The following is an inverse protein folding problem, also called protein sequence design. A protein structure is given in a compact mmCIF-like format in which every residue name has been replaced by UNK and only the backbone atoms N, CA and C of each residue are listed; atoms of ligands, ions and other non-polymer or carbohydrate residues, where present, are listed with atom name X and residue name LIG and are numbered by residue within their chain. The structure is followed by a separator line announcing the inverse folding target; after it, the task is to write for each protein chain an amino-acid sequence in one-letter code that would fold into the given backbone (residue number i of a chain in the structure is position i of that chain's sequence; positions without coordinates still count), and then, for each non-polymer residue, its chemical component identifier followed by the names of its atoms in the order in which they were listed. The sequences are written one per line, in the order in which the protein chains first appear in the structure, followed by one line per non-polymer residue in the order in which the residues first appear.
data_IF_979023957779
#
_entry.id   IF_979023957779
#
_cell.length_a   1.000
_cell.length_b   1.000
_cell.length_c   1.000
_cell.angle_alpha   90.00
_cell.angle_beta   90.00
_cell.angle_gamma   90.00
#
_symmetry.space_group_name_H-M   'P 1'
#
loop_
_entity.id
_entity.type
_entity.pdbx_description
1 polymer ?
#
# COMPACT_ATOMS: atom_id res chain seq x y z
N UNK A 1 -7.40 28.14 -14.53
CA UNK A 1 -6.58 27.15 -14.16
C UNK A 1 -7.20 25.88 -14.28
N UNK A 2 -6.67 24.81 -15.08
CA UNK A 2 -7.89 23.50 -15.38
C UNK A 2 -7.14 22.62 -13.84
N UNK A 3 -8.13 22.22 -13.56
CA UNK A 3 -7.91 21.69 -12.28
C UNK A 3 -8.79 20.04 -12.34
N UNK A 4 -7.93 18.98 -11.49
CA UNK A 4 -8.37 17.30 -11.74
C UNK A 4 -8.28 16.86 -10.10
N UNK A 5 -8.47 15.47 -10.34
CA UNK A 5 -9.05 15.09 -8.44
C UNK A 5 -7.02 15.23 -7.83
N UNK A 6 -6.29 15.24 -9.05
CA UNK A 6 -4.66 14.91 -8.54
C UNK A 6 -4.50 16.17 -8.17
N UNK A 7 -4.84 17.80 -8.62
CA UNK A 7 -4.44 19.03 -8.59
C UNK A 7 -4.48 19.19 -7.22
N UNK A 8 -3.11 19.84 -6.22
CA UNK A 8 -2.77 20.18 -5.14
C UNK A 8 -3.66 21.25 -5.11
N UNK A 9 -3.99 21.28 -3.73
CA UNK A 9 -4.96 22.28 -3.04
C UNK A 9 -3.81 23.98 -2.65
N UNK A 10 -2.53 23.90 -2.80
CA UNK A 10 -2.12 24.95 -2.33
C UNK A 10 -1.59 25.06 -3.74
N UNK A 11 -1.58 24.98 -5.09
CA UNK A 11 -1.84 25.33 -5.99
C UNK A 11 -2.77 26.03 -6.50
N UNK A 12 -4.01 25.57 -6.40
CA UNK A 12 -5.12 25.76 -6.32
C UNK A 12 -5.73 27.41 -5.76
N UNK A 13 -5.18 27.49 -4.02
CA UNK A 13 -4.90 28.57 -3.23
C UNK A 13 -4.15 29.72 -3.86
N UNK A 14 -2.77 29.23 -4.44
CA UNK A 14 -2.31 30.20 -5.03
C UNK A 14 -3.04 30.59 -6.72
N UNK A 15 -3.66 29.79 -7.12
CA UNK A 15 -3.88 30.47 -8.19
C UNK A 15 -5.13 31.48 -8.05
N UNK A 16 -6.22 31.42 -7.08
CA UNK A 16 -7.29 31.84 -6.74
C UNK A 16 -7.52 31.76 -5.33
N UNK A 17 -6.72 33.27 -4.64
CA UNK A 17 -7.25 33.73 -3.23
C UNK A 17 -8.48 33.23 -3.24
N UNK A 18 -8.93 33.25 -3.76
CA UNK A 18 -10.81 33.14 -2.81
C UNK A 18 -11.00 31.83 -2.91
N UNK A 19 -10.32 30.64 -3.52
CA UNK A 19 -10.42 29.37 -3.44
C UNK A 19 -10.22 28.67 -1.99
N UNK A 20 -9.43 29.93 -1.30
CA UNK A 20 -9.36 29.42 -0.01
C UNK A 20 -10.67 29.42 0.98
N UNK A 21 -11.42 29.96 1.17
CA UNK A 21 -12.99 30.48 1.62
C UNK A 21 -13.80 29.38 1.13
N UNK A 22 -14.18 29.05 -0.27
CA UNK A 22 -15.21 28.20 -0.94
C UNK A 22 -13.99 26.43 -0.26
N UNK A 23 -12.71 26.60 -0.67
CA UNK A 23 -13.00 25.04 0.46
C UNK A 23 -12.90 25.26 1.93
N UNK A 24 -12.45 26.14 2.57
CA UNK A 24 -13.58 26.46 4.11
C UNK A 24 -14.85 26.24 4.03
N UNK A 25 -15.40 26.17 3.30
CA UNK A 25 -17.27 25.89 3.40
C UNK A 25 -17.49 24.74 2.95
N UNK A 26 -16.54 23.62 2.68
CA UNK A 26 -16.50 22.42 2.35
C UNK A 26 -16.52 21.39 3.66
N UNK A 27 -16.20 21.80 4.82
CA UNK A 27 -15.87 21.14 6.05
C UNK A 27 -15.39 21.84 7.09
N UNK A 28 -15.81 21.95 8.05
CA UNK A 28 -14.93 22.46 9.16
C UNK A 28 -13.63 21.95 9.73
N UNK A 29 -13.59 20.60 9.10
CA UNK A 29 -12.30 20.37 9.33
C UNK A 29 -11.10 21.14 8.52
N UNK A 30 -11.56 22.06 7.63
CA UNK A 30 -10.19 22.40 6.85
C UNK A 30 -10.25 23.70 7.72
N UNK A 31 -10.75 24.34 8.60
CA UNK A 31 -10.38 25.20 9.41
C UNK A 31 -8.71 25.86 9.56
N UNK A 32 -8.31 24.43 9.65
CA UNK A 32 -6.52 25.32 10.00
C UNK A 32 -6.08 25.07 9.05
N UNK A 33 -6.78 25.39 7.86
CA UNK A 33 -5.95 26.21 6.15
C UNK A 33 -5.89 27.51 6.45
N UNK A 34 -6.73 28.21 7.54
CA UNK A 34 -6.58 29.74 7.54
C UNK A 34 -5.42 29.91 8.15
N UNK A 35 -4.37 28.84 9.21
CA UNK A 35 -3.30 29.60 9.71
C UNK A 35 -2.05 29.90 8.35
N UNK A 36 -1.52 30.72 7.59
CA UNK A 36 -0.79 30.75 6.71
C UNK A 36 0.46 30.17 6.36
N UNK A 37 1.15 29.10 8.21
CA UNK A 37 2.05 28.41 8.16
C UNK A 37 1.52 26.69 7.61
N UNK A 38 0.33 26.54 8.26
CA UNK A 38 -0.58 25.06 8.37
C UNK A 38 -0.91 25.34 6.85
N UNK A 39 -1.61 26.04 6.10
CA UNK A 39 -1.33 26.33 4.98
C UNK A 39 -0.40 25.97 3.74
N UNK A 40 0.55 26.23 4.24
CA UNK A 40 2.11 26.20 3.74
C UNK A 40 2.42 25.12 3.50
N UNK A 41 2.55 24.01 4.89
CA UNK A 41 3.03 23.02 4.99
C UNK A 41 1.85 21.89 4.52
N UNK A 42 0.46 21.33 4.47
CA UNK A 42 -0.28 20.70 4.41
C UNK A 42 -1.04 20.91 3.08
N UNK A 43 -1.48 22.09 2.82
CA UNK A 43 -2.08 22.12 1.05
C UNK A 43 -1.50 21.88 -0.12
N UNK A 44 -0.12 22.27 0.53
CA UNK A 44 1.07 21.94 -0.70
C UNK A 44 1.44 20.65 -1.01
N UNK A 45 1.14 19.68 -0.15
CA UNK A 45 0.83 18.19 0.11
C UNK A 45 -0.24 17.52 -0.27
N UNK A 46 -1.09 18.33 -0.35
CA UNK A 46 -2.59 17.44 -0.32
C UNK A 46 -3.14 18.08 -1.45
N UNK A 47 -3.74 17.10 -2.35
CA UNK A 47 -4.56 17.05 -3.61
C UNK A 47 -5.91 16.46 -3.33
N UNK A 48 -6.68 17.52 -4.31
CA UNK A 48 -8.50 17.41 -4.34
C UNK A 48 -9.14 16.27 -3.83
N UNK A 49 -8.47 15.10 -4.17
CA UNK A 49 -9.05 13.73 -3.67
C UNK A 49 -8.65 13.30 -2.11
N UNK A 50 -7.17 13.80 -1.95
CA UNK A 50 -6.72 13.53 -0.28
C UNK A 50 -7.62 14.46 0.61
N UNK A 51 -8.20 15.84 0.06
CA UNK A 51 -8.67 16.75 1.32
C UNK A 51 -10.10 15.73 1.17
N UNK A 52 -10.52 15.90 0.18
CA UNK A 52 -12.22 15.18 -0.08
C UNK A 52 -11.99 13.70 1.33
N UNK A 53 -11.10 12.90 1.52
CA UNK A 53 -10.92 12.00 2.37
C UNK A 53 -11.15 12.73 3.17
N UNK A 54 -10.19 13.51 3.44
CA UNK A 54 -10.57 14.45 5.09
C UNK A 54 -11.56 14.53 5.65
N UNK A 55 -12.20 15.64 4.60
CA UNK A 55 -13.10 16.62 4.89
C UNK A 55 -14.36 15.74 5.01
N UNK A 56 -14.56 14.61 5.01
CA UNK A 56 -15.82 13.97 4.46
C UNK A 56 -16.90 14.91 3.41
N UNK A 57 -16.32 14.87 2.51
CA UNK A 57 -16.37 15.45 1.04
C UNK A 57 -16.15 14.62 -0.11
N UNK A 58 -17.30 15.01 -1.41
CA UNK A 58 -16.63 14.34 -2.47
C UNK A 58 -15.78 15.21 -3.60
N UNK A 59 -15.15 14.77 -4.02
CA UNK A 59 -14.42 15.70 -5.38
C UNK A 59 -14.97 16.62 -6.61
N UNK A 60 -16.47 15.62 -6.57
CA UNK A 60 -17.52 16.94 -7.30
C UNK A 60 -18.00 18.22 -6.07
N UNK A 61 -17.92 17.89 -5.18
CA UNK A 61 -18.33 19.10 -3.75
C UNK A 61 -16.95 20.12 -4.14
N UNK A 62 -15.74 19.53 -3.99
CA UNK A 62 -14.78 20.60 -4.67
C UNK A 62 -14.95 21.53 -5.91
N UNK A 63 -15.13 20.59 -6.95
CA UNK A 63 -15.57 21.23 -8.47
C UNK A 63 -16.63 21.99 -8.08
N UNK A 64 -17.93 21.85 -7.66
CA UNK A 64 -19.32 22.31 -8.10
C UNK A 64 -18.80 23.91 -6.87
N UNK A 65 -17.66 23.92 -5.78
CA UNK A 65 -17.57 25.21 -5.69
C UNK A 65 -16.34 26.06 -5.90
N UNK A 66 -15.61 25.29 -7.06
CA UNK A 66 -14.17 26.03 -7.61
C UNK A 66 -14.75 26.64 -9.08
N UNK A 67 -15.19 25.39 -9.65
CA UNK A 67 -16.37 26.53 -10.94
C UNK A 67 -16.52 27.92 -11.29
N UNK A 68 -17.54 27.85 -10.05
CA UNK A 68 -17.46 29.86 -9.92
C UNK A 68 -16.54 30.25 -9.64
N UNK A 69 -15.40 29.94 -9.10
CA UNK A 69 -14.00 30.86 -9.32
C UNK A 69 -13.55 31.40 -10.52
N UNK A 70 -13.43 30.37 -11.95
CA UNK A 70 -13.02 30.57 -12.91
C UNK A 70 -12.00 29.43 -13.13
N UNK A 71 -12.50 28.29 -12.32
CA UNK A 71 -11.55 27.00 -12.58
C UNK A 71 -12.00 26.03 -13.65
N UNK A 72 -11.16 25.58 -14.48
CA UNK A 72 -12.12 24.73 -15.43
C UNK A 72 -11.47 23.47 -15.02
N UNK A 73 -12.46 22.39 -15.07
CA UNK A 73 -12.46 21.12 -14.69
C UNK A 73 -11.54 20.02 -16.18
N UNK A 74 -10.50 19.89 -15.61
CA UNK A 74 -9.84 18.94 -16.86
C UNK A 74 -10.74 17.42 -16.69
N UNK A 75 -12.05 17.69 -17.28
CA UNK A 75 -12.79 15.84 -17.43
C UNK A 75 -12.06 15.04 -18.17
N UNK A 76 -10.89 14.80 -17.47
CA UNK A 76 -11.14 13.35 -17.76
C UNK A 76 -12.27 13.08 -17.01
N UNK A 77 -13.67 12.66 -18.02
CA UNK A 77 -14.36 11.70 -17.91
C UNK A 77 -14.30 10.89 -17.12
N UNK A 78 -14.38 11.02 -15.95
CA UNK A 78 -15.33 9.75 -15.05
C UNK A 78 -16.45 9.29 -15.65
N UNK A 79 -16.30 8.53 -16.96
CA UNK A 79 -16.85 7.70 -16.69
C UNK A 79 -17.10 7.22 -15.53
N UNK A 80 -18.24 6.96 -14.80
CA UNK A 80 -18.19 6.07 -13.69
C UNK A 80 -18.65 4.60 -14.90
N UNK A 81 -17.39 4.32 -15.76
CA UNK A 81 -17.21 3.03 -15.61
C UNK A 81 -15.69 2.98 -14.83
N UNK A 82 -15.92 2.53 -13.94
CA UNK A 82 -14.77 1.59 -13.42
C UNK A 82 -13.84 1.21 -14.45
N UNK A 83 -12.57 1.60 -14.64
CA UNK A 83 -11.41 1.27 -15.49
C UNK A 83 -11.69 -0.52 -14.95
N UNK A 84 -12.61 -1.18 -15.81
CA UNK A 84 -12.85 -2.52 -15.62
C UNK A 84 -11.20 -3.13 -16.72
N UNK A 85 -10.25 -3.18 -15.84
CA UNK A 85 -9.29 -4.12 -16.26
C UNK A 85 -9.72 -4.87 -17.40
N UNK A 86 -9.43 -5.08 -18.18
CA UNK A 86 -10.73 -6.02 -19.49
C UNK A 86 -10.70 -7.57 -18.61
N UNK A 87 -11.92 -8.27 -18.55
CA UNK A 87 -11.73 -8.82 -17.60
C UNK A 87 -11.52 -9.98 -18.22
N UNK A 88 -10.31 -10.82 -17.35
CA UNK A 88 -9.63 -11.93 -18.47
C UNK A 88 -10.44 -12.72 -18.49
N UNK A 89 -10.15 -13.74 -19.27
CA UNK A 89 -10.51 -15.10 -19.97
C UNK A 89 -11.01 -15.65 -19.05
N UNK A 90 -10.03 -16.33 -17.82
CA UNK A 90 -9.94 -16.76 -16.98
C UNK A 90 -11.47 -16.93 -15.66
N UNK A 91 -11.69 -14.97 -15.65
CA UNK A 91 -13.06 -14.64 -14.82
C UNK A 91 -14.73 -14.65 -15.92
N UNK A 92 -14.38 -15.16 -17.30
CA UNK A 92 -15.59 -15.11 -18.07
C UNK A 92 -15.86 -16.60 -18.28
N UNK A 93 -14.64 -17.34 -18.25
CA UNK A 93 -14.83 -18.98 -18.28
C UNK A 93 -14.54 -19.77 -17.20
N UNK A 94 -14.51 -19.43 -16.36
CA UNK A 94 -14.02 -20.53 -14.77
C UNK A 94 -15.62 -21.04 -14.81
N UNK A 95 -15.93 -22.21 -14.33
CA UNK A 95 -17.03 -23.11 -13.91
C UNK A 95 -16.69 -22.86 -12.02
N UNK A 96 -18.61 -22.31 -11.80
CA UNK A 96 -18.68 -21.68 -11.24
C UNK A 96 -18.42 -22.53 -9.61
N UNK A 97 -18.45 -24.30 -9.41
CA UNK A 97 -17.55 -25.26 -8.30
C UNK A 97 -15.75 -24.86 -7.89
N UNK A 98 -15.47 -24.16 -9.31
CA UNK A 98 -13.95 -24.15 -9.41
C UNK A 98 -13.95 -22.74 -8.71
N UNK A 99 -15.05 -22.02 -8.18
CA UNK A 99 -14.70 -20.56 -7.28
C UNK A 99 -15.33 -20.67 -6.17
N UNK A 100 -14.13 -20.46 -4.97
CA UNK A 100 -13.85 -20.18 -3.82
C UNK A 100 -14.06 -18.91 -3.41
N UNK A 101 -15.48 -18.71 -2.52
CA UNK A 101 -15.95 -17.50 -2.30
C UNK A 101 -15.01 -17.14 -0.38
N UNK A 102 -14.59 -15.97 -0.25
CA UNK A 102 -14.13 -16.14 0.99
C UNK A 102 -14.39 -14.01 1.01
N UNK A 103 -15.29 -13.99 2.27
CA UNK A 103 -16.14 -12.71 2.43
C UNK A 103 -15.18 -12.60 4.06
N UNK A 104 -14.09 -11.14 3.40
CA UNK A 104 -13.29 -10.41 4.77
C UNK A 104 -14.10 -9.66 5.48
N UNK A 105 -15.14 -9.08 4.96
CA UNK A 105 -15.46 -7.73 5.64
C UNK A 105 -16.15 -8.38 7.32
N UNK A 106 -16.89 -8.96 6.97
CA UNK A 106 -16.95 -9.50 8.97
C UNK A 106 -15.68 -9.39 9.82
N UNK A 107 -14.70 -10.14 9.40
CA UNK A 107 -13.30 -9.83 9.97
C UNK A 107 -12.67 -8.73 10.12
N UNK A 108 -12.62 -7.87 8.94
CA UNK A 108 -12.23 -6.58 9.19
C UNK A 108 -13.17 -5.31 9.90
N UNK A 109 -14.12 -5.47 10.13
CA UNK A 109 -15.25 -4.81 11.07
C UNK A 109 -15.41 -5.07 12.00
N UNK A 110 -14.52 -6.24 12.72
CA UNK A 110 -14.09 -7.12 14.35
C UNK A 110 -12.82 -6.40 14.40
N UNK A 111 -12.57 -5.45 13.49
CA UNK A 111 -10.68 -4.89 13.85
C UNK A 111 -9.94 -5.97 13.39
N UNK A 112 -10.37 -7.27 13.16
CA UNK A 112 -9.08 -8.60 12.77
C UNK A 112 -8.27 -8.26 11.44
N UNK A 113 -7.05 -8.82 11.21
CA UNK A 113 -6.40 -8.35 9.97
C UNK A 113 -6.71 -10.00 9.44
N UNK A 114 -7.66 -10.31 8.22
CA UNK A 114 -7.52 -11.08 7.33
C UNK A 114 -6.35 -12.28 6.84
N UNK A 115 -5.67 -11.42 7.34
CA UNK A 115 -4.24 -11.70 5.72
C UNK A 115 -3.82 -13.51 6.22
N UNK A 116 -4.13 -13.82 7.67
CA UNK A 116 -3.90 -15.14 7.76
C UNK A 116 -4.56 -16.17 6.80
N UNK A 117 -6.10 -15.80 7.58
CA UNK A 117 -7.14 -17.01 7.11
C UNK A 117 -6.89 -16.80 5.34
N UNK A 118 -6.83 -15.44 4.82
CA UNK A 118 -6.80 -15.39 3.30
C UNK A 118 -5.60 -16.82 2.94
N UNK A 119 -4.19 -16.75 3.56
CA UNK A 119 -2.97 -16.79 2.72
C UNK A 119 -3.44 -18.89 3.39
N UNK A 120 -3.96 -18.99 4.61
CA UNK A 120 -4.35 -20.57 4.37
C UNK A 120 -5.37 -20.93 3.51
N UNK A 121 -6.65 -20.34 2.99
CA UNK A 121 -7.14 -20.63 1.78
C UNK A 121 -7.03 -20.65 0.57
N UNK A 122 -5.80 -19.50 0.54
CA UNK A 122 -4.88 -19.69 -0.99
C UNK A 122 -4.09 -20.95 -0.81
N UNK A 123 -3.07 -21.43 -0.06
CA UNK A 123 -2.45 -22.83 0.33
C UNK A 123 -3.60 -24.21 0.13
N UNK A 124 -4.59 -24.24 -0.12
CA UNK A 124 -5.81 -24.70 0.16
C UNK A 124 -6.01 -24.90 -1.48
N UNK A 125 -5.64 -24.04 -2.54
CA UNK A 125 -6.31 -23.73 -3.99
C UNK A 125 -5.79 -24.61 -4.93
N UNK A 126 -6.35 -25.66 -5.49
CA UNK A 126 -6.14 -26.40 -6.26
C UNK A 126 -5.53 -25.63 -7.47
N UNK A 127 -4.88 -26.24 -8.65
CA UNK A 127 -4.83 -25.87 -9.72
C UNK A 127 -6.70 -25.92 -10.87
N UNK A 128 -6.33 -24.76 -11.63
CA UNK A 128 -7.62 -24.62 -12.48
C UNK A 128 -8.53 -23.63 -10.76
N UNK A 129 -8.36 -23.72 -10.14
CA UNK A 129 -9.24 -23.12 -8.76
C UNK A 129 -8.97 -21.48 -8.72
N UNK A 130 -9.72 -20.81 -8.24
CA UNK A 130 -9.87 -19.39 -7.95
C UNK A 130 -10.27 -19.03 -6.75
N UNK A 131 -9.70 -18.38 -6.12
CA UNK A 131 -10.14 -17.68 -4.31
C UNK A 131 -10.24 -16.44 -4.81
N UNK A 132 -11.88 -16.08 -4.47
CA UNK A 132 -12.51 -14.90 -4.95
C UNK A 132 -12.94 -14.19 -3.84
N UNK A 133 -11.49 -13.42 -3.00
CA UNK A 133 -11.89 -12.43 -1.98
C UNK A 133 -12.43 -11.22 -2.02
N UNK A 134 -14.12 -11.11 -1.25
CA UNK A 134 -15.22 -9.96 -0.81
C UNK A 134 -14.35 -9.14 0.20
N UNK A 135 -13.97 -7.73 -0.24
CA UNK A 135 -13.08 -6.72 0.56
C UNK A 135 -13.80 -5.62 0.86
N UNK A 136 -13.46 -4.87 1.36
CA UNK A 136 -14.01 -3.24 1.54
C UNK A 136 -13.50 -2.25 0.87
N UNK A 137 -11.47 -2.79 0.40
CA UNK A 137 -10.80 -2.08 -0.78
C UNK A 137 -10.19 -3.14 -1.27
N UNK A 138 -9.25 -2.79 -2.46
CA UNK A 138 -8.47 -3.26 -3.19
C UNK A 138 -6.97 -3.65 -1.99
N UNK A 139 -6.64 -5.01 -2.31
CA UNK A 139 -5.66 -5.41 -1.42
C UNK A 139 -4.50 -5.36 -2.20
N UNK A 140 -3.89 -4.16 -2.41
CA UNK A 140 -2.72 -4.17 -3.71
C UNK A 140 -1.41 -5.21 -3.30
N UNK A 141 -0.92 -4.97 -1.63
CA UNK A 141 -0.06 -5.94 -1.64
C UNK A 141 0.00 -7.23 -1.50
N UNK A 142 -1.07 -7.77 -1.59
CA UNK A 142 -1.20 -9.35 -1.62
C UNK A 142 -1.36 -9.46 -3.04
N UNK A 143 -2.61 -9.15 -4.25
CA UNK A 143 -2.10 -8.62 -5.43
C UNK A 143 -1.12 -9.00 -6.22
N UNK A 144 -0.03 -7.94 -5.49
CA UNK A 144 1.44 -7.86 -5.99
C UNK A 144 2.41 -9.45 -5.65
N UNK A 145 2.29 -9.71 -4.24
CA UNK A 145 2.47 -10.52 -3.58
C UNK A 145 2.44 -12.02 -4.73
N UNK A 146 0.99 -12.78 -4.46
CA UNK A 146 0.52 -13.18 -5.31
C UNK A 146 0.47 -13.62 -6.68
N UNK A 147 0.87 -12.31 -7.18
CA UNK A 147 0.93 -12.28 -8.66
C UNK A 147 2.43 -12.84 -9.08
N UNK A 148 3.72 -12.32 -7.96
CA UNK A 148 4.48 -12.80 -8.17
C UNK A 148 5.04 -14.03 -8.18
N UNK A 149 3.66 -14.93 -7.13
CA UNK A 149 4.17 -16.22 -7.29
C UNK A 149 2.93 -16.90 -8.16
N UNK A 150 3.05 -16.66 -9.23
CA UNK A 150 2.38 -16.81 -10.28
C UNK A 150 0.84 -17.35 -10.35
N UNK A 151 0.18 -16.47 -9.55
CA UNK A 151 -1.00 -16.41 -9.43
C UNK A 151 -1.42 -15.33 -11.06
N UNK A 152 -2.67 -15.84 -11.35
CA UNK A 152 -3.07 -14.69 -12.35
C UNK A 152 -4.47 -13.85 -11.25
N UNK A 153 -4.16 -12.58 -11.67
CA UNK A 153 -5.03 -11.93 -10.56
C UNK A 153 -5.58 -10.90 -11.01
N UNK A 154 -7.42 -10.93 -10.92
CA UNK A 154 -8.13 -9.84 -10.92
C UNK A 154 -8.52 -9.47 -10.30
N UNK A 155 -8.66 -8.01 -9.96
CA UNK A 155 -9.23 -7.18 -8.77
C UNK A 155 -10.64 -5.81 -9.62
N UNK A 156 -12.00 -6.14 -8.90
CA UNK A 156 -13.00 -5.48 -9.36
C UNK A 156 -13.60 -4.27 -8.31
N UNK A 157 -12.70 -3.38 -8.38
CA UNK A 157 -13.82 -2.10 -7.52
C UNK A 157 -14.91 -1.65 -7.97
N UNK A 158 -15.71 -2.55 -7.17
CA UNK A 158 -17.19 -2.12 -7.82
C UNK A 158 -18.04 -0.36 -6.70
N UNK A 159 -17.11 -0.82 -5.70
CA UNK A 159 -18.35 0.95 -4.64
C UNK A 159 -16.65 0.49 -3.56
N UNK A 160 -16.76 2.03 -2.61
CA UNK A 160 -16.43 2.12 -1.52
C UNK A 160 -16.24 0.97 -1.16
N UNK A 161 -17.29 0.00 -0.83
CA UNK A 161 -17.72 -1.00 0.42
C UNK A 161 -16.95 -2.42 0.36
N UNK A 162 -17.15 -2.26 -1.27
CA UNK A 162 -16.96 -3.84 -2.16
C UNK A 162 -16.17 -3.95 -2.96
N UNK A 163 -14.82 -4.63 -2.65
CA UNK A 163 -13.92 -4.85 -3.49
C UNK A 163 -13.88 -6.59 -3.98
N UNK A 164 -14.25 -7.21 -5.05
CA UNK A 164 -13.88 -8.51 -5.62
C UNK A 164 -12.44 -8.80 -6.18
N UNK A 165 -11.77 -9.37 -5.58
CA UNK A 165 -9.96 -9.76 -6.14
C UNK A 165 -10.02 -11.26 -5.96
N UNK A 166 -9.87 -11.56 -7.19
CA UNK A 166 -9.80 -13.14 -7.99
C UNK A 166 -8.25 -13.56 -8.14
N UNK A 167 -7.97 -14.62 -7.59
CA UNK A 167 -6.70 -14.97 -7.32
C UNK A 167 -6.87 -16.61 -8.21
N UNK A 168 -5.96 -16.78 -9.66
CA UNK A 168 -6.39 -17.90 -10.49
C UNK A 168 -5.03 -18.60 -10.17
N UNK A 169 -5.25 -19.71 -9.83
CA UNK A 169 -4.11 -20.97 -10.18
C UNK A 169 -4.26 -21.14 -11.17
N UNK A 170 -3.72 -20.92 -12.07
CA UNK A 170 -3.44 -21.38 -13.81
C UNK A 170 -2.41 -22.82 -13.85
N UNK A 171 -1.13 -22.59 -12.83
CA UNK A 171 -0.69 -23.65 -13.60
C UNK A 171 -0.15 -24.21 -11.63
N UNK A 172 0.01 -25.45 -12.15
CA UNK A 172 1.21 -25.98 -10.53
C UNK A 172 1.95 -24.73 -10.59
N UNK A 173 1.87 -24.29 -9.37
CA UNK A 173 2.38 -22.85 -9.04
C UNK A 173 4.10 -24.21 -8.77
N UNK A 174 5.37 -23.72 -9.62
CA UNK A 174 6.94 -24.50 -9.30
C UNK A 174 6.62 -24.19 -8.08
N UNK A 175 6.94 -25.94 -7.41
CA UNK A 175 7.31 -25.32 -5.42
C UNK A 175 8.53 -25.18 -5.29
N UNK A 176 8.89 -23.82 -6.02
CA UNK A 176 10.11 -22.67 -5.09
C UNK A 176 9.02 -22.42 -4.35
N UNK A 177 8.77 -23.46 -2.98
CA UNK A 177 8.24 -22.85 -2.06
C UNK A 177 8.84 -21.02 -1.85
N UNK A 178 7.76 -20.04 -2.21
CA UNK A 178 7.75 -19.39 -1.46
C UNK A 178 7.13 -18.44 -0.31
N UNK A 179 7.78 -19.19 0.63
CA UNK A 179 8.32 -18.74 1.66
C UNK A 179 8.91 -18.07 1.25
N UNK A 180 9.00 -16.27 1.90
CA UNK A 180 9.77 -15.19 1.15
C UNK A 180 11.21 -15.81 1.45
N UNK A 181 12.16 -16.15 0.98
CA UNK A 181 13.46 -15.70 1.08
C UNK A 181 12.91 -14.27 2.68
N UNK A 182 12.90 -14.71 3.38
CA UNK A 182 13.31 -15.26 4.84
C UNK A 182 14.45 -15.92 4.62
N UNK A 183 15.77 -15.43 3.91
CA UNK A 183 17.14 -15.98 3.74
C UNK A 183 17.03 -16.66 5.69
N UNK A 184 16.70 -18.14 5.26
CA UNK A 184 16.75 -18.81 6.62
C UNK A 184 17.95 -18.22 7.74
N UNK A 185 17.76 -17.80 8.83
CA UNK A 185 18.83 -18.29 9.80
C UNK A 185 19.84 -18.88 9.83
N UNK A 186 19.66 -19.79 8.10
CA UNK A 186 20.93 -20.70 7.95
C UNK A 186 22.71 -19.34 7.90
N UNK A 187 22.09 -18.44 7.52
CA UNK A 187 23.40 -17.50 7.38
C UNK A 187 23.33 -16.37 8.32
N UNK A 188 22.38 -16.27 9.38
CA UNK A 188 22.42 -15.13 10.06
C UNK A 188 24.15 -15.30 10.87
N UNK A 189 24.51 -16.09 11.22
CA UNK A 189 25.78 -15.76 12.11
C UNK A 189 26.60 -15.51 11.09
N UNK A 190 27.03 -16.03 10.41
CA UNK A 190 27.68 -16.10 8.88
C UNK A 190 27.92 -14.25 8.68
N UNK A 191 26.44 -13.71 8.59
CA UNK A 191 26.52 -12.56 7.57
C UNK A 191 26.71 -10.95 9.28
N UNK A 192 26.39 -11.52 10.43
CA UNK A 192 26.59 -10.95 11.50
C UNK A 192 28.48 -10.92 11.47
N UNK A 193 28.91 -12.05 12.02
CA UNK A 193 30.25 -12.18 11.74
C UNK A 193 30.98 -11.23 10.36
N UNK A 194 30.46 -11.43 9.73
CA UNK A 194 31.38 -10.48 8.13
C UNK A 194 31.06 -9.36 8.85
N UNK A 195 29.92 -8.88 8.62
CA UNK A 195 29.82 -7.20 9.58
C UNK A 195 30.16 -6.57 11.04
N UNK A 196 30.54 -7.53 11.78
CA UNK A 196 31.08 -8.03 13.28
C UNK A 196 31.20 -6.30 13.52
N UNK A 197 32.51 -5.44 12.97
CA UNK A 197 32.83 -4.59 13.56
C UNK A 197 32.66 -3.15 12.13
N UNK A 198 31.70 -3.46 11.59
CA UNK A 198 30.90 -2.35 10.57
C UNK A 198 29.30 -2.97 10.59
N UNK A 199 28.81 -2.84 11.65
CA UNK A 199 27.17 -2.73 11.84
C UNK A 199 26.75 -1.60 12.53
N UNK A 200 25.58 -1.43 11.97
CA UNK A 200 25.10 -0.09 12.29
C UNK A 200 23.76 -0.22 13.13
N UNK A 201 23.66 0.04 13.94
CA UNK A 201 22.41 -0.19 14.74
C UNK A 201 21.09 0.35 14.81
N UNK A 202 19.93 -0.17 14.64
CA UNK A 202 18.75 0.66 14.28
C UNK A 202 17.59 0.58 14.89
N UNK A 203 16.59 0.84 15.97
CA UNK A 203 15.70 0.34 16.65
C UNK A 203 14.48 1.16 16.84
N UNK A 204 13.87 0.29 15.42
CA UNK A 204 12.59 0.84 15.33
C UNK A 204 11.09 0.31 15.85
N UNK A 205 11.69 -0.47 16.57
CA UNK A 205 10.28 -1.01 17.62
C UNK A 205 9.32 -0.16 18.29
N UNK A 206 9.55 1.30 18.75
CA UNK A 206 8.85 2.17 19.52
C UNK A 206 8.23 3.24 18.26
N UNK A 207 8.38 2.92 17.15
CA UNK A 207 7.75 3.51 15.62
C UNK A 207 6.76 2.91 15.82
N UNK A 208 5.59 4.38 15.19
CA UNK A 208 4.50 4.11 14.42
C UNK A 208 4.68 3.81 12.93
N UNK A 209 3.37 3.18 12.41
CA UNK A 209 4.01 3.34 10.76
C UNK A 209 3.24 4.15 10.11
N UNK A 210 4.14 4.92 8.81
CA UNK A 210 4.96 4.22 8.64
C UNK A 210 6.66 4.59 8.77
N UNK A 211 6.63 5.06 10.25
CA UNK A 211 8.18 5.70 10.57
C UNK A 211 8.79 4.82 10.35
N UNK A 212 9.13 2.99 10.70
CA UNK A 212 9.70 2.60 10.94
C UNK A 212 10.37 1.89 9.16
N UNK A 213 9.66 1.93 8.88
CA UNK A 213 10.37 1.79 7.26
C UNK A 213 10.78 3.27 6.49
N UNK A 214 10.43 4.13 6.72
CA UNK A 214 10.89 5.68 6.43
C UNK A 214 12.64 5.50 6.79
N UNK A 215 12.80 5.25 8.33
CA UNK A 215 13.50 5.56 8.66
C UNK A 215 14.68 4.49 8.37
N UNK A 216 14.32 3.55 8.59
CA UNK A 216 15.07 2.21 7.73
C UNK A 216 15.81 2.83 6.29
N UNK A 217 15.01 3.13 5.15
CA UNK A 217 15.38 3.53 3.71
C UNK A 217 16.08 4.67 3.85
N UNK A 218 16.13 5.67 4.84
CA UNK A 218 16.49 6.62 5.13
C UNK A 218 18.40 6.52 5.87
N UNK A 219 18.61 5.75 6.58
CA UNK A 219 19.91 5.01 7.36
C UNK A 219 20.16 4.31 6.42
N UNK A 220 19.84 3.14 4.93
CA UNK A 220 20.57 3.26 3.98
C UNK A 220 21.16 3.74 2.88
N UNK A 221 19.99 4.71 2.97
CA UNK A 221 20.79 6.12 1.93
C UNK A 221 21.88 6.61 2.14
N UNK A 222 22.14 6.45 3.65
CA UNK A 222 22.85 7.62 4.22
C UNK A 222 24.22 6.69 4.50
N UNK A 223 24.20 5.19 4.42
CA UNK A 223 24.98 4.06 4.73
C UNK A 223 26.66 3.69 4.10
N UNK A 224 27.31 4.31 4.64
CA UNK A 224 28.92 4.27 4.17
C UNK A 224 28.88 2.87 3.92
N UNK A 225 29.95 3.12 2.97
CA UNK A 225 30.08 1.53 1.96
C UNK A 225 30.45 0.91 3.00
N UNK A 226 30.64 -0.86 2.57
CA UNK A 226 30.77 -1.81 3.43
C UNK A 226 30.45 -1.83 4.39
N UNK A 227 29.13 -1.28 5.05
CA UNK A 227 29.00 -1.18 6.49
C UNK A 227 27.29 -1.98 5.95
N UNK A 228 26.78 -2.79 7.32
CA UNK A 228 25.37 -3.18 6.99
C UNK A 228 24.66 -2.59 8.08
N UNK A 229 22.87 -2.49 8.45
CA UNK A 229 22.49 -2.05 9.16
C UNK A 229 21.47 -2.76 10.20
N UNK A 230 22.00 -3.10 11.17
CA UNK A 230 21.21 -3.81 11.85
C UNK A 230 19.72 -3.17 12.51
N UNK A 231 18.81 -3.90 12.35
CA UNK A 231 17.92 -3.47 12.84
C UNK A 231 16.93 -3.98 13.53
N UNK A 232 16.36 -3.82 14.88
CA UNK A 232 15.33 -4.11 15.81
C UNK A 232 14.12 -3.41 15.61
N UNK A 233 12.67 -4.57 14.94
CA UNK A 233 11.92 -4.81 14.71
C UNK A 233 10.55 -5.50 15.34
N UNK A 234 9.54 -4.81 15.48
CA UNK A 234 8.58 -6.01 16.23
C UNK A 234 7.85 -7.13 15.97
N UNK A 235 7.92 -7.09 14.38
CA UNK A 235 7.74 -7.79 14.07
C UNK A 235 8.27 -8.10 11.95
N UNK A 236 7.84 -8.71 11.37
CA UNK A 236 8.88 -8.36 9.77
C UNK A 236 7.46 -7.77 8.97
N UNK A 237 8.86 -6.74 8.57
CA UNK A 237 8.23 -5.53 7.50
C UNK A 237 8.01 -5.86 5.98
N UNK A 238 7.33 -6.54 6.02
CA UNK A 238 6.68 -7.35 4.85
C UNK A 238 7.06 -6.19 3.50
N UNK A 239 6.31 -4.71 3.62
CA UNK A 239 6.46 -3.39 2.83
C UNK A 239 8.21 -3.40 2.54
N UNK A 240 8.72 -3.19 3.85
CA UNK A 240 9.71 -2.89 3.32
C UNK A 240 11.02 -3.96 2.12
N UNK A 241 10.73 -5.26 2.61
CA UNK A 241 11.29 -5.86 1.47
C UNK A 241 11.28 -5.72 -0.01
N UNK A 242 10.17 -5.35 -0.34
CA UNK A 242 10.28 -5.01 -2.14
C UNK A 242 11.27 -3.99 -2.20
N UNK A 243 11.39 -2.67 -1.65
CA UNK A 243 12.11 -1.55 -1.89
C UNK A 243 13.80 -1.70 -1.70
N UNK A 244 13.73 -2.93 -0.37
CA UNK A 244 14.79 -3.28 -0.30
C UNK A 244 15.80 -4.00 -1.59
N UNK A 245 15.08 -4.73 -2.23
CA UNK A 245 15.61 -5.52 -3.00
C UNK A 245 15.36 -4.73 -4.16
N UNK A 246 14.59 -3.53 -4.43
CA UNK A 246 14.58 -2.91 -5.89
C UNK A 246 15.99 -1.87 -5.72
N UNK A 247 16.23 -1.17 -4.78
CA UNK A 247 17.91 -0.63 -3.71
C UNK A 247 18.89 -1.15 -3.65
N UNK A 248 18.19 -2.96 -4.82
CA UNK A 248 20.08 -3.95 -4.50
C UNK A 248 20.11 -4.08 -3.24
N UNK A 249 19.99 -4.62 -2.61
CA UNK A 249 20.14 -4.59 -0.81
C UNK A 249 19.79 -5.82 -0.95
N UNK A 250 20.36 -6.51 -0.04
CA UNK A 250 19.72 -7.97 0.75
C UNK A 250 19.88 -8.03 2.41
N UNK A 251 19.12 -9.12 2.45
CA UNK A 251 18.78 -8.96 4.31
C UNK A 251 18.99 -10.28 4.81
N UNK A 252 18.95 -10.53 5.81
CA UNK A 252 18.57 -11.33 7.15
C UNK A 252 17.65 -11.34 8.03
N UNK A 253 16.70 -11.76 8.28
CA UNK A 253 15.86 -11.86 9.20
C UNK A 253 15.91 -13.29 10.33
N UNK A 254 15.89 -12.43 11.34
CA UNK A 254 15.74 -13.30 12.84
C UNK A 254 15.18 -12.86 13.74
N UNK A 255 13.68 -14.28 13.87
CA UNK A 255 12.79 -14.07 14.13
C UNK A 255 12.89 -14.76 15.74
N UNK A 256 12.70 -13.86 16.92
CA UNK A 256 13.00 -14.38 17.85
C UNK A 256 11.77 -14.61 19.15
N UNK A 257 10.72 -14.14 18.60
CA UNK A 257 9.53 -13.89 19.19
C UNK A 257 8.42 -13.19 18.19
N UNK A 258 7.19 -13.58 18.28
CA UNK A 258 6.18 -12.49 17.69
C UNK A 258 6.10 -11.01 18.01
N UNK A 259 6.81 -10.33 18.57
CA UNK A 259 6.84 -9.71 18.51
C UNK A 259 8.62 -8.61 19.00
N UNK A 260 9.25 -9.55 18.55
CA UNK A 260 10.65 -9.26 18.31
C UNK A 260 11.17 -10.21 17.06
N UNK A 261 11.55 -9.19 16.09
CA UNK A 261 12.37 -9.43 14.73
C UNK A 261 13.83 -8.75 14.86
N UNK A 262 14.68 -9.42 14.45
CA UNK A 262 16.07 -8.80 13.80
C UNK A 262 16.24 -8.55 12.48
N UNK A 263 16.58 -7.83 11.78
CA UNK A 263 17.14 -7.70 10.54
C UNK A 263 18.93 -7.15 10.27
N UNK A 264 19.46 -7.54 9.69
CA UNK A 264 20.65 -7.61 9.16
C UNK A 264 20.29 -6.65 7.62
N UNK A 265 20.56 -5.59 6.82
CA UNK A 265 20.29 -5.36 5.82
C UNK A 265 21.63 -4.81 5.19
N UNK A 266 22.07 -5.05 4.40
CA UNK A 266 23.89 -4.91 3.27
C UNK A 266 23.41 -5.23 2.00
N UNK A 267 24.46 -4.28 1.42
CA UNK A 267 24.76 -4.09 -0.17
C UNK A 267 24.41 -5.46 -0.74
N UNK A 268 24.19 -6.15 -1.78
CA UNK A 268 24.66 -7.45 -2.52
C UNK A 268 25.88 -6.70 -2.63
#
# INVERSE_FOLDING_TARGET
MKINSKTSIGKIINSNPAALDAILSLSPKFEKLRNPVLRKLIAGRATIEMASKIGDCTVDDFYKKLLPLGFDIEEKKMNVNESKKPVPDFVLTIAKEKIIDFDVRPILASGTDPLKQILEKIKSIKKGEVLRIINTFEPVPLIIMLGKKGYDVYSDVQNENYTETWFYKKHDVLEENPQPEISSSADWETILSIYKENLLTLDVRQMEMPMPMMTILDNLENMPQGKALYVYHKRIPVFLIPELKEKGFDFRINELSENEVHIIIFKK
#
